data_IF_744120229694
#
_entry.id   IF_744120229694
#
_cell.length_a   1.000
_cell.length_b   1.000
_cell.length_c   1.000
_cell.angle_alpha   90.00
_cell.angle_beta   90.00
_cell.angle_gamma   90.00
#
_symmetry.space_group_name_H-M   'P 1'
#
loop_
_entity.id
_entity.type
_entity.pdbx_description
1 polymer ?
#
# COMPACT_ATOMS: atom_id res chain seq x y z
N UNK A 1 69.30 -17.67 59.68
CA UNK A 1 68.23 -18.67 59.99
C UNK A 1 66.71 -18.24 59.05
N UNK A 2 66.00 -19.13 58.55
CA UNK A 2 64.56 -19.30 58.09
C UNK A 2 63.75 -17.54 58.01
N UNK A 3 63.67 -18.07 55.96
CA UNK A 3 62.12 -17.57 55.43
C UNK A 3 62.51 -15.72 55.47
N UNK A 4 61.48 -14.79 54.42
CA UNK A 4 60.54 -15.65 53.90
C UNK A 4 60.90 -14.67 52.06
N UNK A 5 60.26 -15.53 51.26
CA UNK A 5 60.15 -14.96 50.10
C UNK A 5 58.92 -13.61 49.51
N UNK A 6 59.46 -12.85 49.04
CA UNK A 6 58.01 -12.53 47.59
C UNK A 6 58.84 -12.77 46.24
N UNK A 7 58.01 -13.35 45.28
CA UNK A 7 58.42 -13.29 44.11
C UNK A 7 57.62 -12.22 43.26
N UNK A 8 58.34 -11.44 42.17
CA UNK A 8 58.35 -10.46 41.63
C UNK A 8 58.44 -10.45 39.55
N UNK A 9 57.48 -9.76 39.18
CA UNK A 9 57.58 -9.56 37.54
C UNK A 9 57.58 -11.05 36.62
N UNK A 10 56.90 -12.19 36.23
CA UNK A 10 56.11 -11.22 35.18
C UNK A 10 56.19 -10.61 34.09
N UNK A 11 56.28 -11.51 33.06
CA UNK A 11 56.78 -10.85 31.51
C UNK A 11 56.29 -11.80 30.76
N UNK A 12 55.06 -11.54 29.73
CA UNK A 12 55.13 -12.00 28.27
C UNK A 12 54.98 -13.79 28.25
N UNK A 13 54.02 -14.17 28.41
CA UNK A 13 53.00 -15.47 27.97
C UNK A 13 51.86 -15.17 27.50
N UNK A 14 50.93 -14.99 26.12
CA UNK A 14 49.45 -15.59 25.69
C UNK A 14 48.82 -14.50 26.30
N UNK A 15 48.79 -13.16 25.67
CA UNK A 15 47.05 -12.87 25.01
C UNK A 15 46.68 -13.04 23.87
N UNK A 16 46.05 -14.63 23.78
CA UNK A 16 45.62 -14.68 22.81
C UNK A 16 45.02 -14.16 21.45
N UNK A 17 44.90 -14.22 20.33
CA UNK A 17 44.35 -13.79 18.71
C UNK A 17 43.05 -14.68 19.34
N UNK A 18 41.63 -13.94 20.19
CA UNK A 18 40.65 -13.92 20.36
C UNK A 18 40.29 -13.47 18.44
N UNK A 19 40.31 -13.49 17.40
CA UNK A 19 40.13 -13.43 16.10
C UNK A 19 37.88 -13.77 16.71
N UNK A 20 37.39 -13.21 16.98
CA UNK A 20 36.29 -12.96 17.10
C UNK A 20 35.88 -12.78 15.71
N UNK A 21 35.87 -13.93 14.95
CA UNK A 21 34.66 -14.10 13.78
C UNK A 21 33.33 -13.16 13.97
N UNK A 22 33.05 -12.53 14.12
CA UNK A 22 31.59 -12.36 13.91
C UNK A 22 31.20 -12.97 11.97
N UNK A 23 30.58 -14.28 12.19
CA UNK A 23 29.95 -14.60 11.51
C UNK A 23 29.03 -13.46 10.91
N UNK A 24 28.90 -12.98 9.59
CA UNK A 24 28.22 -12.32 9.48
C UNK A 24 26.92 -13.46 9.18
N UNK A 25 25.66 -12.38 9.39
CA UNK A 25 24.48 -13.57 8.99
C UNK A 25 24.53 -13.51 7.22
N UNK A 26 24.30 -14.67 6.99
CA UNK A 26 23.87 -14.92 5.54
C UNK A 26 22.98 -14.19 4.47
N UNK A 27 23.36 -13.07 4.16
CA UNK A 27 22.33 -12.58 3.02
C UNK A 27 21.16 -13.03 3.01
N UNK A 28 19.89 -12.25 2.92
CA UNK A 28 18.36 -13.09 3.41
C UNK A 28 17.93 -12.45 1.66
N UNK A 29 16.94 -12.93 1.22
CA UNK A 29 15.90 -12.09 0.45
C UNK A 29 14.64 -12.00 0.78
N UNK A 30 15.05 -10.49 0.86
CA UNK A 30 12.97 -9.93 1.10
C UNK A 30 12.30 -9.52 0.11
N UNK A 31 11.15 -9.34 0.36
CA UNK A 31 10.27 -8.66 -0.53
C UNK A 31 9.91 -7.25 0.07
N UNK A 32 10.85 -5.74 -0.82
CA UNK A 32 9.62 -4.65 -0.28
C UNK A 32 8.87 -4.21 -1.04
N UNK A 33 7.87 -3.09 -0.08
CA UNK A 33 6.69 -2.39 -0.66
C UNK A 33 7.11 -1.21 0.03
N UNK A 34 7.00 0.40 -0.76
CA UNK A 34 7.08 1.54 -0.09
C UNK A 34 5.51 2.12 -0.92
N UNK A 35 5.05 2.99 0.03
CA UNK A 35 4.18 3.61 -0.13
C UNK A 35 4.29 4.99 0.58
N UNK A 36 4.15 6.30 -0.55
CA UNK A 36 5.05 7.17 -0.30
C UNK A 36 3.83 8.47 0.31
N UNK A 37 2.66 8.15 0.68
CA UNK A 37 1.45 8.45 0.70
C UNK A 37 0.75 8.78 -0.24
N UNK A 38 1.16 8.63 -1.45
CA UNK A 38 -0.16 8.39 -2.74
C UNK A 38 -0.99 6.99 -3.26
N UNK A 39 -1.66 7.00 -3.97
CA UNK A 39 -2.92 6.32 -3.94
C UNK A 39 -2.53 4.50 -4.78
N UNK A 40 -1.18 4.76 -4.69
CA UNK A 40 -0.88 3.76 -5.27
C UNK A 40 0.85 3.39 -4.55
N UNK A 41 1.34 2.38 -4.04
CA UNK A 41 2.76 2.42 -3.57
C UNK A 41 4.42 2.83 -4.95
N UNK A 42 4.92 3.56 -4.56
CA UNK A 42 6.04 3.94 -5.63
C UNK A 42 6.95 2.71 -5.64
N UNK A 43 6.75 1.52 -4.64
CA UNK A 43 7.86 0.38 -5.16
C UNK A 43 7.10 -0.98 -4.55
N UNK A 44 6.91 -1.48 -5.18
CA UNK A 44 6.02 -2.65 -5.36
C UNK A 44 6.56 -4.18 -5.58
N UNK A 45 6.65 -5.07 -4.14
CA UNK A 45 6.97 -6.52 -3.97
C UNK A 45 8.71 -6.33 -4.91
N UNK A 46 9.60 -5.38 -4.66
CA UNK A 46 10.88 -5.64 -5.25
C UNK A 46 11.52 -6.27 -4.52
N UNK A 47 12.61 -7.57 -4.65
CA UNK A 47 12.98 -8.30 -4.37
C UNK A 47 14.57 -7.45 -3.34
N UNK A 48 14.87 -7.47 -2.44
CA UNK A 48 16.15 -7.29 -1.85
C UNK A 48 16.75 -8.10 -1.37
N UNK A 49 17.87 -8.22 -1.47
CA UNK A 49 19.14 -8.80 -1.07
C UNK A 49 19.95 -8.61 0.08
N UNK A 50 19.54 -8.64 1.35
CA UNK A 50 19.40 -7.92 2.53
C UNK A 50 20.88 -8.25 3.13
N UNK A 51 21.52 -7.71 3.39
CA UNK A 51 22.90 -7.77 4.37
C UNK A 51 23.52 -6.52 5.53
N UNK A 52 24.04 -6.92 6.42
CA UNK A 52 24.03 -6.20 6.99
C UNK A 52 25.14 -4.98 6.88
N UNK A 53 24.54 -3.54 6.53
CA UNK A 53 24.94 -2.63 6.41
C UNK A 53 25.72 -1.56 6.91
N UNK A 54 25.54 -1.82 8.50
CA UNK A 54 25.59 -0.76 9.71
C UNK A 54 26.65 -1.79 10.72
N UNK A 55 27.43 -3.20 10.06
CA UNK A 55 27.70 -3.61 10.98
C UNK A 55 27.58 -4.19 12.28
N UNK A 56 26.26 -4.45 12.80
CA UNK A 56 25.70 -4.46 13.74
C UNK A 56 25.51 -6.23 14.18
N UNK A 57 25.86 -6.97 13.14
CA UNK A 57 25.97 -8.30 13.59
C UNK A 57 24.30 -8.96 13.36
N UNK A 58 23.61 -8.08 12.65
CA UNK A 58 22.38 -8.58 12.13
C UNK A 58 21.25 -8.19 10.66
N UNK A 59 20.69 -9.12 10.27
CA UNK A 59 19.99 -8.74 9.53
C UNK A 59 18.36 -8.29 10.14
N UNK A 60 17.96 -6.53 9.73
CA UNK A 60 17.13 -6.18 10.42
C UNK A 60 16.31 -5.06 8.89
N UNK A 61 15.31 -4.69 9.37
CA UNK A 61 14.09 -3.46 8.76
C UNK A 61 15.25 -2.73 8.14
N UNK A 62 15.87 -1.93 9.01
CA UNK A 62 16.85 -1.41 8.67
C UNK A 62 17.77 -1.40 7.57
N UNK A 63 17.91 -2.37 7.69
CA UNK A 63 18.91 -2.89 6.34
C UNK A 63 18.06 -2.88 5.02
N UNK A 64 17.19 -3.85 5.19
CA UNK A 64 15.96 -4.07 4.12
C UNK A 64 15.78 -3.00 3.24
N UNK A 65 15.54 -1.65 4.29
CA UNK A 65 14.98 -0.95 3.68
C UNK A 65 16.00 0.45 2.83
N UNK A 66 16.89 0.30 3.80
CA UNK A 66 18.20 1.25 3.22
C UNK A 66 18.95 0.58 2.08
N UNK A 67 18.88 -1.14 1.87
CA UNK A 67 19.16 -1.31 0.22
C UNK A 67 18.23 -1.06 -0.52
N UNK A 68 16.73 -1.16 -0.28
CA UNK A 68 15.79 -0.87 -1.18
C UNK A 68 15.72 0.61 -1.74
N UNK A 69 16.11 1.77 -0.72
CA UNK A 69 16.28 2.55 -1.33
C UNK A 69 17.80 2.66 -2.26
N UNK A 70 18.75 2.21 -1.82
CA UNK A 70 20.28 2.00 -2.27
C UNK A 70 19.79 1.64 -4.03
N UNK A 71 19.42 0.61 -4.05
CA UNK A 71 18.81 0.08 -5.64
C UNK A 71 17.93 0.61 -6.49
N UNK A 72 17.22 1.03 -5.57
CA UNK A 72 15.83 1.75 -6.77
C UNK A 72 15.41 3.13 -6.75
N UNK A 73 16.02 3.80 -5.81
CA UNK A 73 15.84 5.70 -6.02
C UNK A 73 16.89 6.32 -6.47
N UNK A 74 16.42 7.26 -7.38
CA UNK A 74 17.28 8.17 -8.27
C UNK A 74 18.13 8.72 -7.39
N UNK A 75 19.48 8.56 -6.96
CA UNK A 75 20.54 9.23 -5.59
C UNK A 75 20.70 8.65 -4.83
N UNK A 76 19.93 7.17 -4.79
CA UNK A 76 20.36 6.01 -3.52
C UNK A 76 19.79 6.50 -2.28
N UNK A 77 20.12 5.43 -1.32
CA UNK A 77 19.51 5.95 0.45
C UNK A 77 20.14 7.10 0.58
N UNK A 78 20.87 7.80 0.33
CA UNK A 78 21.71 8.81 0.62
C UNK A 78 20.68 10.29 0.19
N UNK A 79 19.74 10.19 -0.52
CA UNK A 79 19.01 11.52 -0.76
C UNK A 79 17.43 10.74 -0.46
N UNK A 80 17.37 9.71 0.00
CA UNK A 80 15.84 9.51 0.28
C UNK A 80 15.35 8.35 0.90
N UNK A 81 16.55 8.06 1.85
CA UNK A 81 16.25 7.22 3.35
C UNK A 81 16.66 7.72 4.88
N UNK A 82 16.55 7.95 6.09
CA UNK A 82 17.02 8.48 6.84
C UNK A 82 16.46 7.74 8.28
N UNK A 83 17.22 7.50 8.79
CA UNK A 83 16.86 6.65 10.37
C UNK A 83 17.58 7.47 11.71
N UNK A 84 16.55 7.72 12.61
CA UNK A 84 17.64 7.61 14.15
C UNK A 84 16.90 7.08 14.87
N UNK A 85 18.17 6.88 16.15
CA UNK A 85 17.49 6.11 17.45
C UNK A 85 16.87 7.41 18.60
N UNK A 86 15.37 7.13 18.57
CA UNK A 86 14.87 7.73 19.60
C UNK A 86 14.34 6.96 20.79
N UNK A 87 13.73 7.77 21.78
CA UNK A 87 13.41 6.85 23.18
C UNK A 87 12.81 5.95 22.93
N UNK A 88 12.40 4.90 21.41
CA UNK A 88 11.15 3.97 21.13
C UNK A 88 12.14 2.88 20.30
N UNK A 89 13.59 3.00 20.04
CA UNK A 89 14.60 2.77 19.38
C UNK A 89 14.73 3.24 18.09
N UNK A 90 15.12 2.52 17.09
CA UNK A 90 15.76 2.55 15.62
C UNK A 90 14.37 3.15 14.97
N UNK A 91 13.76 4.64 14.48
CA UNK A 91 13.15 4.83 13.66
C UNK A 91 12.92 5.36 12.07
N UNK A 92 11.92 5.87 11.03
CA UNK A 92 12.05 6.62 10.33
C UNK A 92 12.28 7.74 10.41
N UNK A 93 12.87 8.79 9.71
CA UNK A 93 12.65 10.14 9.38
C UNK A 93 12.94 11.29 8.09
N UNK A 94 13.35 10.35 7.29
CA UNK A 94 12.56 9.88 6.01
C UNK A 94 12.35 8.99 5.19
N UNK A 95 11.23 8.74 4.14
CA UNK A 95 10.78 7.32 3.40
C UNK A 95 10.59 7.82 2.19
N UNK A 96 11.61 7.49 1.16
CA UNK A 96 10.88 7.66 -0.40
C UNK A 96 11.42 9.37 -0.62
N UNK A 97 12.71 9.37 0.21
CA UNK A 97 12.85 10.94 -0.08
C UNK A 97 12.10 12.36 0.53
N UNK A 98 10.89 11.24 1.31
CA UNK A 98 9.53 12.35 2.09
C UNK A 98 10.37 12.55 3.60
N UNK A 99 10.55 13.76 4.38
CA UNK A 99 10.18 13.69 5.76
C UNK A 99 8.67 13.77 6.08
N UNK A 100 8.12 12.95 7.21
CA UNK A 100 6.85 13.31 7.54
C UNK A 100 6.72 13.57 9.20
N UNK A 101 7.35 14.11 9.74
CA UNK A 101 7.14 14.84 11.33
C UNK A 101 7.23 13.06 12.19
N UNK A 102 8.33 11.92 11.58
CA UNK A 102 8.29 10.61 12.27
C UNK A 102 6.94 10.06 12.19
N UNK A 103 6.32 10.24 11.60
CA UNK A 103 4.55 9.76 11.04
C UNK A 103 5.02 8.52 10.04
N UNK A 104 5.11 7.45 10.31
CA UNK A 104 6.02 6.70 9.00
C UNK A 104 5.37 5.07 9.92
N UNK A 105 4.52 3.86 9.23
CA UNK A 105 4.55 2.60 9.43
C UNK A 105 5.24 1.31 8.68
N UNK A 106 5.55 0.48 9.40
CA UNK A 106 6.34 -0.38 8.41
C UNK A 106 5.26 -2.25 9.04
N UNK A 107 5.68 -2.52 8.64
CA UNK A 107 5.12 -4.13 8.96
C UNK A 107 5.81 -5.44 8.19
N UNK A 108 6.05 -6.43 8.61
CA UNK A 108 6.96 -7.45 8.48
C UNK A 108 5.55 -8.71 7.98
N UNK A 109 5.81 -9.64 6.94
CA UNK A 109 4.51 -10.45 6.86
C UNK A 109 2.78 -10.09 7.37
N UNK A 110 2.90 -8.54 7.38
CA UNK A 110 1.72 -7.89 7.98
C UNK A 110 1.34 -7.97 9.25
N UNK A 111 2.54 -8.23 9.92
CA UNK A 111 2.59 -7.73 11.61
C UNK A 111 2.90 -6.46 11.72
N UNK A 112 2.82 -5.92 12.88
CA UNK A 112 3.03 -4.18 13.05
C UNK A 112 4.70 -4.48 13.74
N UNK A 113 5.66 -3.77 12.73
CA UNK A 113 7.28 -4.14 13.81
C UNK A 113 7.03 -2.85 14.73
N UNK A 114 7.94 -3.02 15.50
CA UNK A 114 8.11 -2.49 17.10
C UNK A 114 9.00 -1.82 16.50
N UNK A 115 10.28 -1.73 15.65
CA UNK A 115 11.19 -0.40 15.67
C UNK A 115 12.05 -1.13 13.74
N UNK A 116 12.65 -0.36 13.50
CA UNK A 116 13.69 -1.04 11.85
C UNK A 116 14.74 -1.51 12.87
N UNK A 117 15.09 -2.26 14.11
CA UNK A 117 15.89 -2.60 14.51
C UNK A 117 15.27 -4.37 14.94
N UNK A 118 13.67 -4.73 14.48
CA UNK A 118 13.25 -5.83 14.04
C UNK A 118 14.38 -6.69 13.35
N UNK A 119 14.64 -7.70 13.64
CA UNK A 119 14.72 -8.89 12.61
C UNK A 119 14.35 -9.06 11.32
N UNK A 120 14.91 -9.39 10.38
CA UNK A 120 14.33 -10.32 9.19
C UNK A 120 14.57 -11.19 8.61
N UNK A 121 14.07 -12.12 8.09
CA UNK A 121 14.79 -13.51 7.43
C UNK A 121 14.08 -13.88 6.48
N UNK A 122 14.25 -14.87 5.90
CA UNK A 122 14.31 -15.37 3.74
C UNK A 122 13.38 -15.91 3.46
N UNK A 123 12.62 -14.70 2.61
CA UNK A 123 11.16 -14.60 2.20
C UNK A 123 10.23 -13.64 2.99
N UNK A 124 10.86 -12.70 3.55
CA UNK A 124 10.14 -11.56 4.47
C UNK A 124 9.15 -10.90 3.62
N UNK A 125 8.08 -10.39 4.14
CA UNK A 125 7.26 -9.18 2.61
C UNK A 125 7.17 -7.53 3.47
N UNK A 126 8.13 -7.08 3.82
CA UNK A 126 8.33 -5.68 4.33
C UNK A 126 7.44 -4.43 3.40
N UNK A 127 6.56 -4.05 4.49
CA UNK A 127 5.77 -2.61 3.41
C UNK A 127 5.95 -1.43 4.56
N UNK A 128 6.89 -0.44 4.15
CA UNK A 128 6.84 0.52 4.68
C UNK A 128 6.18 1.72 3.59
N UNK A 129 5.17 2.52 4.76
CA UNK A 129 4.53 3.59 4.04
C UNK A 129 4.49 4.79 5.45
N UNK A 130 3.97 6.13 4.43
CA UNK A 130 4.45 7.74 4.97
C UNK A 130 2.85 7.25 5.39
N UNK A 131 2.25 8.34 6.72
CA UNK A 131 1.05 8.65 7.38
C UNK A 131 0.57 9.69 6.44
N UNK A 132 -0.79 9.94 5.84
CA UNK A 132 -1.41 11.29 5.32
C UNK A 132 -2.13 11.90 6.67
N UNK A 133 -2.02 11.13 7.55
CA UNK A 133 -3.00 11.70 8.28
C UNK A 133 -2.07 11.75 9.42
N UNK A 134 -1.32 12.85 9.82
CA UNK A 134 0.37 13.23 10.98
C UNK A 134 -0.69 13.41 12.24
N UNK A 135 -1.97 14.02 12.42
CA UNK A 135 -2.42 13.61 13.57
C UNK A 135 -2.74 12.68 14.38
N UNK A 136 -3.36 12.01 13.94
CA UNK A 136 -4.53 10.53 14.62
C UNK A 136 -3.82 9.53 14.07
N UNK A 137 -3.34 9.68 12.41
CA UNK A 137 -2.57 8.28 12.65
C UNK A 137 -3.06 7.45 12.15
N UNK A 138 -4.39 7.89 11.60
CA UNK A 138 -5.62 6.82 10.99
C UNK A 138 -5.28 5.96 9.54
N UNK A 139 -4.57 6.36 8.59
CA UNK A 139 -4.10 5.62 7.64
C UNK A 139 -4.15 4.22 8.04
N UNK A 140 -5.24 3.19 7.47
CA UNK A 140 -5.75 2.04 7.58
C UNK A 140 -4.64 0.89 7.10
N UNK A 141 -3.06 0.41 7.98
CA UNK A 141 -2.60 -0.39 6.91
C UNK A 141 -3.59 -1.61 6.74
N UNK A 142 -3.59 -2.01 5.68
CA UNK A 142 -4.44 -3.04 4.52
C UNK A 142 -3.90 -4.00 3.58
N UNK A 143 -4.53 -5.19 3.71
CA UNK A 143 -3.19 -6.49 2.79
C UNK A 143 -5.10 -7.29 2.35
N UNK A 144 -4.51 -7.94 1.21
CA UNK A 144 -4.93 -9.06 0.60
C UNK A 144 -4.46 -10.18 0.86
N UNK A 145 -5.35 -11.33 1.05
CA UNK A 145 -4.91 -12.43 1.68
C UNK A 145 -3.76 -13.49 0.51
N UNK A 146 -3.54 -13.13 -0.59
CA UNK A 146 -2.08 -12.98 -1.46
C UNK A 146 -1.61 -12.08 -1.78
N UNK A 147 -0.28 -12.31 -1.73
CA UNK A 147 0.75 -11.08 -2.06
C UNK A 147 0.91 -11.20 -3.44
N UNK A 148 1.06 -12.58 -3.95
CA UNK A 148 1.27 -13.12 -5.26
C UNK A 148 0.15 -13.61 -5.51
N UNK A 149 -0.69 -13.83 -7.07
CA UNK A 149 -1.03 -15.21 -7.81
C UNK A 149 -0.31 -15.31 -9.24
N UNK A 150 -0.60 -16.68 -9.74
CA UNK A 150 -0.15 -16.10 -11.41
C UNK A 150 -1.98 -17.08 -11.62
N UNK A 151 -2.26 -16.51 -13.00
CA UNK A 151 -3.52 -16.96 -13.41
C UNK A 151 -3.76 -17.07 -14.83
N UNK A 152 -4.56 -17.12 -16.06
CA UNK A 152 -4.81 -17.18 -17.72
C UNK A 152 -5.42 -15.52 -17.92
N UNK A 153 -5.21 -14.81 -19.02
CA UNK A 153 -5.83 -14.17 -19.14
C UNK A 153 -7.37 -14.06 -19.51
N UNK A 154 -8.33 -13.75 -18.62
CA UNK A 154 -9.54 -13.39 -18.95
C UNK A 154 -9.94 -14.43 -17.22
N UNK A 155 -9.29 -15.21 -16.59
CA UNK A 155 -9.65 -15.61 -14.85
C UNK A 155 -9.55 -14.78 -14.08
N UNK A 156 -10.57 -15.30 -13.11
CA UNK A 156 -11.11 -14.63 -12.11
C UNK A 156 -10.40 -15.51 -10.86
N UNK A 157 -9.53 -14.39 -10.28
CA UNK A 157 -9.22 -14.34 -8.89
C UNK A 157 -10.13 -14.08 -7.75
N UNK A 158 -10.47 -14.68 -6.64
CA UNK A 158 -10.61 -14.44 -5.16
C UNK A 158 -9.61 -13.68 -4.51
N UNK A 159 -10.01 -12.88 -4.15
CA UNK A 159 -9.28 -12.34 -2.82
C UNK A 159 -10.11 -11.89 -1.45
N UNK A 160 -9.23 -11.77 -0.54
CA UNK A 160 -9.76 -11.21 0.67
C UNK A 160 -9.27 -9.82 1.19
N UNK A 161 -9.61 -9.07 0.98
CA UNK A 161 -9.01 -7.51 1.95
C UNK A 161 -9.11 -7.52 3.29
N UNK A 162 -8.20 -7.20 4.00
CA UNK A 162 -8.08 -7.36 5.33
C UNK A 162 -7.42 -6.04 5.82
N UNK A 163 -7.64 -5.25 7.07
CA UNK A 163 -6.87 -4.64 7.40
C UNK A 163 -6.47 -4.76 8.93
N UNK A 164 -5.41 -4.13 9.53
CA UNK A 164 -4.61 -3.51 10.95
C UNK A 164 -5.79 -2.39 11.58
N UNK A 165 -5.86 -3.10 13.04
CA UNK A 165 -7.00 -2.68 14.37
C UNK A 165 -6.85 -2.89 15.47
N UNK A 166 -7.54 -2.22 16.39
CA UNK A 166 -7.43 -2.52 17.78
C UNK A 166 -8.57 -2.82 18.53
N UNK A 167 -8.48 -3.59 19.25
CA UNK A 167 -9.65 -3.76 19.90
C UNK A 167 -9.49 -2.57 21.31
N UNK A 168 -11.18 -2.89 22.34
CA UNK A 168 -11.23 -1.90 22.90
C UNK A 168 -9.76 -2.57 24.55
N UNK A 169 -9.12 -3.40 24.42
CA UNK A 169 -8.10 -3.79 24.77
C UNK A 169 -7.23 -3.50 24.51
N UNK A 170 -6.89 -2.59 23.78
CA UNK A 170 -5.60 -2.16 22.42
C UNK A 170 -4.64 -3.38 21.93
N UNK A 171 -5.48 -4.64 22.20
CA UNK A 171 -5.06 -6.46 21.12
C UNK A 171 -4.77 -5.28 19.73
N UNK A 172 -4.00 -5.89 18.93
CA UNK A 172 -3.85 -5.76 17.61
C UNK A 172 -5.21 -7.32 17.06
N UNK A 173 -5.66 -6.48 15.90
CA UNK A 173 -6.63 -7.42 15.73
C UNK A 173 -7.08 -7.30 14.13
N UNK A 174 -7.40 -8.51 13.21
CA UNK A 174 -7.91 -8.16 11.99
C UNK A 174 -9.06 -7.89 11.55
N UNK A 175 -9.30 -6.69 11.06
CA UNK A 175 -11.21 -6.57 10.31
C UNK A 175 -10.78 -6.56 8.74
N UNK A 176 -12.33 -6.78 8.43
CA UNK A 176 -12.22 -6.89 6.95
C UNK A 176 -12.58 -5.37 6.42
N UNK A 177 -12.35 -5.38 5.03
CA UNK A 177 -12.91 -3.96 4.70
C UNK A 177 -13.70 -4.02 3.91
N UNK A 178 -15.13 -3.76 4.25
CA UNK A 178 -16.40 -3.78 3.76
C UNK A 178 -16.40 -2.82 2.47
N UNK A 179 -16.84 -3.21 1.47
CA UNK A 179 -17.28 -1.83 0.31
C UNK A 179 -16.25 -1.01 -0.47
N UNK A 180 -14.71 -1.59 -0.12
CA UNK A 180 -13.94 -1.32 -0.97
C UNK A 180 -13.74 -1.65 -2.20
N UNK A 181 -13.82 -0.08 -3.12
CA UNK A 181 -13.12 -0.19 -4.34
C UNK A 181 -12.24 -1.11 -4.66
N UNK A 182 -12.21 -1.68 -5.75
CA UNK A 182 -11.01 -2.57 -6.06
C UNK A 182 -10.54 -1.87 -7.52
N UNK A 183 -8.43 -1.51 -7.39
CA UNK A 183 -8.53 -0.83 -8.68
C UNK A 183 -7.35 -1.74 -8.99
N UNK A 184 -7.24 -1.91 -10.39
CA UNK A 184 -6.03 -2.89 -10.94
C UNK A 184 -5.35 -2.05 -12.41
N UNK A 185 -4.29 -1.59 -11.64
CA UNK A 185 -3.20 -1.38 -12.61
C UNK A 185 -3.26 0.42 -12.34
N UNK A 186 -3.91 0.70 -10.87
CA UNK A 186 -4.51 2.14 -11.03
C UNK A 186 -5.52 2.51 -11.61
N UNK A 187 -6.48 2.18 -12.20
CA UNK A 187 -7.76 2.23 -12.85
C UNK A 187 -8.79 1.70 -11.73
N UNK A 188 -9.76 2.21 -11.75
CA UNK A 188 -10.76 2.12 -10.59
C UNK A 188 -11.41 0.73 -11.81
N UNK A 189 -11.73 -0.20 -11.12
CA UNK A 189 -12.92 -1.39 -11.47
C UNK A 189 -14.71 -1.00 -11.06
N UNK A 190 -15.69 -1.43 -11.67
CA UNK A 190 -17.01 -2.07 -10.53
C UNK A 190 -17.09 -2.96 -9.27
N UNK A 191 -15.48 -3.83 -9.16
CA UNK A 191 -15.80 -4.89 -8.23
C UNK A 191 -15.55 -3.92 -6.95
N UNK A 192 -16.25 -4.69 -5.80
CA UNK A 192 -16.25 -3.99 -4.11
C UNK A 192 -16.30 -5.30 -3.85
N UNK A 193 -15.61 -5.21 -2.24
CA UNK A 193 -15.64 -5.88 -1.32
C UNK A 193 -16.96 -5.60 -0.38
N UNK A 194 -17.21 -7.30 -0.25
CA UNK A 194 -18.37 -7.73 0.80
C UNK A 194 -18.55 -7.47 2.34
N UNK A 195 -18.94 -7.56 3.08
CA UNK A 195 -19.15 -7.41 4.39
C UNK A 195 -17.83 -8.15 4.90
N UNK A 196 -17.59 -9.33 4.61
CA UNK A 196 -16.22 -10.55 5.01
C UNK A 196 -14.58 -10.12 4.24
N UNK A 197 -14.56 -8.89 3.46
CA UNK A 197 -13.86 -8.20 2.44
C UNK A 197 -13.36 -8.86 1.33
N UNK A 198 -14.16 -10.15 1.33
CA UNK A 198 -13.96 -10.62 0.23
C UNK A 198 -14.70 -10.15 -1.53
N UNK A 199 -13.58 -10.61 -2.50
CA UNK A 199 -14.40 -10.01 -3.82
C UNK A 199 -13.59 -10.81 -5.15
N UNK A 200 -13.90 -11.13 -5.63
CA UNK A 200 -13.92 -11.98 -7.27
C UNK A 200 -13.68 -11.11 -8.77
N UNK A 201 -12.25 -10.85 -8.50
CA UNK A 201 -11.79 -10.13 -9.74
C UNK A 201 -11.31 -10.77 -11.17
N UNK A 202 -11.94 -10.28 -11.86
CA UNK A 202 -11.72 -10.59 -13.46
C UNK A 202 -10.37 -10.06 -14.24
N UNK A 203 -9.26 -10.97 -14.43
CA UNK A 203 -8.04 -10.42 -15.34
C UNK A 203 -8.20 -10.08 -16.87
N UNK A 204 -9.04 -8.93 -17.33
CA UNK A 204 -8.84 -9.06 -18.65
C UNK A 204 -7.86 -8.47 -19.43
N UNK A 205 -6.65 -8.24 -18.71
CA UNK A 205 -5.33 -7.54 -19.58
C UNK A 205 -4.22 -9.23 -19.09
N UNK A 206 -3.70 -9.47 -20.09
CA UNK A 206 -2.52 -10.24 -19.80
C UNK A 206 -1.14 -10.09 -18.89
N UNK A 207 -0.19 -10.35 -18.53
CA UNK A 207 0.92 -9.86 -17.87
C UNK A 207 0.60 -9.50 -16.48
N UNK A 208 1.57 -8.57 -16.03
CA UNK A 208 1.95 -8.18 -14.68
C UNK A 208 0.64 -7.30 -14.29
N UNK A 209 0.04 -7.48 -13.43
CA UNK A 209 -1.29 -6.84 -13.00
C UNK A 209 -1.36 -6.60 -11.57
N UNK A 210 -0.84 -5.12 -11.34
CA UNK A 210 -1.42 -4.36 -10.02
C UNK A 210 -2.36 -4.82 -9.27
N UNK A 211 -3.33 -5.63 -8.54
CA UNK A 211 -4.31 -5.56 -7.47
C UNK A 211 -4.44 -4.66 -6.39
N UNK A 212 -5.27 -3.18 -6.14
CA UNK A 212 -4.80 -2.84 -5.23
C UNK A 212 -6.29 -2.23 -4.41
N UNK A 213 -6.76 -1.30 -3.88
CA UNK A 213 -8.20 -1.10 -3.03
C UNK A 213 -8.05 0.09 -2.56
N UNK A 214 -9.31 0.96 -3.17
CA UNK A 214 -9.85 2.38 -2.16
C UNK A 214 -10.91 2.55 -1.23
N UNK A 215 -10.95 3.12 -0.67
CA UNK A 215 -12.49 2.90 0.37
C UNK A 215 -12.97 4.69 0.60
N UNK A 216 -14.12 4.62 0.45
CA UNK A 216 -14.93 6.32 1.01
C UNK A 216 -15.24 6.58 1.97
N UNK A 217 -14.39 5.24 2.96
CA UNK A 217 -14.77 5.88 4.41
C UNK A 217 -13.83 5.37 5.55
N UNK A 218 -12.55 4.83 4.68
CA UNK A 218 -11.29 4.81 5.68
C UNK A 218 -10.20 5.13 4.36
N UNK A 219 -9.04 6.06 4.96
CA UNK A 219 -7.94 6.22 4.20
C UNK A 219 -7.40 4.88 4.44
N UNK A 220 -7.06 4.03 3.29
CA UNK A 220 -6.43 2.92 3.25
C UNK A 220 -4.86 3.18 2.96
N UNK A 221 -3.64 2.41 3.55
CA UNK A 221 -2.20 1.96 2.86
C UNK A 221 -2.77 1.48 2.07
N UNK A 222 -2.35 1.68 0.30
CA UNK A 222 -2.51 0.62 -0.20
C UNK A 222 -2.79 -0.99 -0.47
N UNK A 223 -3.57 -1.50 -0.41
CA UNK A 223 -3.17 -3.00 -0.28
C UNK A 223 -2.24 -3.70 -1.69
N UNK A 224 -1.57 -4.36 -1.33
CA UNK A 224 -1.09 -5.01 -3.12
C UNK A 224 -1.21 -6.69 -2.93
N UNK A 225 -1.97 -6.81 -4.43
CA UNK A 225 -1.64 -8.26 -5.25
C UNK A 225 -1.32 -8.02 -6.12
N UNK A 226 0.11 -8.85 -6.79
CA UNK A 226 0.52 -8.69 -7.98
C UNK A 226 0.47 -9.79 -8.68
N UNK A 227 -0.68 -9.93 -9.77
CA UNK A 227 -1.44 -11.56 -10.20
C UNK A 227 -0.79 -11.25 -11.88
N UNK A 228 0.50 -12.62 -12.26
CA UNK A 228 0.74 -12.47 -13.40
C UNK A 228 -0.47 -13.80 -14.19
N UNK A 229 -0.86 -12.71 -15.11
CA UNK A 229 -1.52 -13.28 -16.18
C UNK A 229 -1.13 -14.18 -17.09
N UNK A 230 -1.37 -14.93 -17.72
CA UNK A 230 -0.48 -15.81 -18.95
C UNK A 230 -1.48 -15.36 -20.14
N UNK A 231 -1.24 -14.80 -20.92
CA UNK A 231 -1.92 -14.31 -22.38
C UNK A 231 -2.37 -16.40 -23.14
N UNK A 232 -3.95 -15.82 -23.08
CA UNK A 232 -4.45 -16.65 -23.75
C UNK A 232 -3.96 -16.51 -25.43
N UNK A 233 -3.09 -17.50 -26.18
CA UNK A 233 -2.72 -17.63 -27.35
C UNK A 233 -4.13 -18.55 -27.78
N UNK A 234 -5.04 -17.91 -28.88
CA UNK A 234 -5.63 -18.32 -29.74
C UNK A 234 -4.85 -19.37 -30.51
N UNK A 235 -5.10 -20.42 -30.51
CA UNK A 235 -4.87 -21.58 -30.96
C UNK A 235 -6.05 -21.32 -32.41
N UNK A 236 -5.84 -20.78 -33.02
CA UNK A 236 -6.21 -20.87 -34.83
C UNK A 236 -6.01 -22.35 -35.31
N UNK A 237 -7.26 -22.89 -35.01
CA UNK A 237 -7.16 -24.23 -36.33
C UNK A 237 -7.65 -23.82 -37.26
N UNK A 238 -6.33 -24.20 -37.79
CA UNK A 238 -7.23 -23.80 -39.86
C UNK A 238 -7.96 -24.89 -40.12
N UNK A 239 -8.96 -24.78 -40.30
CA UNK A 239 -10.08 -25.44 -41.22
C UNK A 239 -9.43 -25.47 -42.68
N UNK A 240 -8.74 -26.46 -42.52
CA UNK A 240 -8.87 -26.93 -44.56
C UNK A 240 -10.01 -26.93 -45.30
N UNK A 241 -10.03 -25.81 -45.75
CA UNK A 241 -11.13 -25.99 -46.98
C UNK A 241 -10.57 -26.61 -48.00
N UNK A 242 -11.31 -27.72 -48.25
CA UNK A 242 -10.60 -28.44 -49.77
C UNK A 242 -11.87 -27.94 -50.60
N UNK A 243 -11.25 -26.91 -51.35
CA UNK A 243 -12.09 -26.37 -52.78
C UNK A 243 -11.93 -27.66 -53.50
N UNK A 244 -13.62 -27.67 -54.30
CA UNK A 244 -13.95 -28.14 -55.31
C UNK A 244 -14.64 -27.74 -55.88
N UNK A 245 -13.59 -27.44 -57.02
CA UNK A 245 -14.34 -27.03 -58.54
C UNK A 245 -15.37 -27.49 -59.81
N UNK A 246 -16.66 -26.96 -59.97
CA UNK A 246 -17.17 -27.40 -61.25
C UNK A 246 -18.05 -26.38 -61.58
N UNK A 247 -17.49 -26.16 -62.68
CA UNK A 247 -18.17 -25.75 -63.79
C UNK A 247 -19.60 -24.94 -64.33
N UNK A 248 -20.01 -23.83 -65.17
CA UNK A 248 -21.01 -22.99 -65.35
C UNK A 248 -22.03 -23.22 -65.86
N UNK A 249 -22.95 -23.10 -66.20
CA UNK A 249 -24.35 -22.35 -66.73
C UNK A 249 -25.09 -21.20 -66.98
N UNK A 250 -25.35 -20.85 -68.13
CA UNK A 250 -25.57 -19.10 -67.83
C UNK A 250 -27.29 -19.22 -68.37
N UNK A 251 -27.79 -17.95 -68.06
CA UNK A 251 -28.88 -17.34 -69.12
C UNK A 251 -28.46 -16.10 -67.44
N UNK A 252 -29.08 -14.89 -68.97
CA UNK A 252 -29.50 -13.76 -69.39
C UNK A 252 -30.51 -13.12 -68.50
N UNK A 253 -30.71 -12.03 -67.45
CA UNK A 253 -31.85 -10.80 -68.47
C UNK A 253 -31.91 -9.49 -66.85
N UNK A 254 -30.75 -8.96 -67.69
CA UNK A 254 -31.61 -7.36 -68.03
C UNK A 254 -32.71 -7.16 -66.94
N UNK A 255 -32.19 -5.99 -66.80
CA UNK A 255 -32.74 -4.26 -66.50
C UNK A 255 -31.71 -4.12 -65.46
N UNK A 256 -31.02 -2.29 -65.47
CA UNK A 256 -31.39 -1.35 -66.63
C UNK A 256 -31.38 -0.03 -65.75
N UNK A 257 -30.62 1.30 -65.64
CA UNK A 257 -30.53 2.61 -65.14
C UNK A 257 -30.76 2.38 -64.00
N UNK A 258 -30.12 3.38 -63.23
CA UNK A 258 -29.25 4.63 -63.40
C UNK A 258 -30.72 6.05 -62.43
N UNK A 259 -30.26 6.67 -61.41
CA UNK A 259 -29.02 7.23 -60.90
C UNK A 259 -29.69 8.51 -59.88
N UNK A 260 -28.40 8.45 -59.24
CA UNK A 260 -28.43 10.10 -58.84
C UNK A 260 -29.71 10.86 -57.83
N UNK A 261 -29.43 10.99 -56.82
CA UNK A 261 -28.79 12.50 -56.30
C UNK A 261 -29.54 13.65 -56.22
N UNK A 262 -29.95 14.47 -54.92
CA UNK A 262 -29.57 15.91 -55.36
C UNK A 262 -30.57 16.49 -54.05
N UNK A 263 -29.89 16.80 -53.19
CA UNK A 263 -30.04 18.87 -52.61
C UNK A 263 -32.16 18.63 -51.96
N UNK A 264 -32.05 19.13 -51.21
CA UNK A 264 -31.16 21.03 -50.04
C UNK A 264 -31.92 20.82 -48.95
N UNK A 265 -31.70 21.55 -47.64
CA UNK A 265 -31.81 23.05 -46.94
C UNK A 265 -33.34 23.15 -46.84
N UNK A 266 -33.55 23.40 -45.01
CA UNK A 266 -34.75 24.64 -44.77
C UNK A 266 -36.02 24.09 -44.52
N UNK A 267 -36.63 25.06 -43.58
CA UNK A 267 -36.97 25.96 -41.80
C UNK A 267 -37.68 25.88 -41.14
N UNK A 268 -37.08 26.26 -40.15
CA UNK A 268 -37.81 27.03 -39.16
C UNK A 268 -39.22 27.20 -38.31
N UNK A 269 -39.34 27.83 -37.54
CA UNK A 269 -40.52 28.27 -36.62
C UNK A 269 -41.39 26.90 -35.60
N UNK A 270 -41.70 27.72 -34.01
CA UNK A 270 -42.45 28.80 -33.80
C UNK A 270 -41.82 28.95 -32.38
N UNK A 271 -41.19 29.57 -31.50
CA UNK A 271 -41.25 30.21 -30.09
C UNK A 271 -42.62 30.32 -29.29
N UNK A 272 -42.35 30.46 -28.09
CA UNK A 272 -42.87 30.80 -27.11
C UNK A 272 -42.50 31.05 -25.83
N UNK A 273 -42.39 31.97 -25.21
CA UNK A 273 -41.66 32.54 -23.61
C UNK A 273 -42.12 32.91 -22.67
N UNK A 274 -42.00 32.75 -21.66
CA UNK A 274 -42.02 33.32 -20.05
C UNK A 274 -40.73 33.12 -19.50
N UNK A 275 -40.80 34.73 -18.55
CA UNK A 275 -40.18 35.22 -17.67
C UNK A 275 -40.93 36.00 -16.21
N UNK A 276 -40.57 36.21 -14.70
CA UNK A 276 -39.23 35.98 -14.29
C UNK A 276 -39.63 36.05 -12.87
N UNK A 277 -37.91 35.44 -12.34
CA UNK A 277 -37.41 36.34 -11.34
C UNK A 277 -37.76 37.11 -10.07
N UNK A 278 -37.18 36.29 -9.22
CA UNK A 278 -37.03 36.61 -8.02
C UNK A 278 -37.19 38.81 -6.74
N UNK A 279 -37.85 38.53 -6.00
CA UNK A 279 -38.00 40.24 -5.36
C UNK A 279 -37.79 39.62 -3.36
N UNK A 280 -36.96 39.80 -3.00
CA UNK A 280 -36.46 39.81 -1.36
C UNK A 280 -37.68 40.27 -0.40
N UNK A 281 -37.77 40.35 0.82
CA UNK A 281 -37.41 41.27 1.66
C UNK A 281 -37.45 40.36 3.00
N UNK A 282 -37.03 41.60 4.16
CA UNK A 282 -36.57 40.90 5.61
C UNK A 282 -37.55 41.64 6.73
N UNK A 283 -37.51 40.50 7.61
CA UNK A 283 -37.96 41.82 8.92
C UNK A 283 -37.08 40.49 10.65
N UNK A 284 -36.53 41.82 11.43
CA UNK A 284 -35.92 41.68 13.11
C UNK A 284 -37.05 41.52 13.54
N UNK A 285 -37.14 40.80 14.76
CA UNK A 285 -36.82 40.88 16.13
C UNK A 285 -36.36 40.00 17.23
N UNK A 286 -35.89 40.68 18.20
CA UNK A 286 -35.56 40.29 18.97
C UNK A 286 -36.18 41.14 20.60
N UNK A 287 -36.34 39.85 21.65
CA UNK A 287 -36.04 40.73 23.06
C UNK A 287 -35.19 40.11 24.00
N UNK A 288 -34.27 40.30 24.72
CA UNK A 288 -33.95 40.56 26.35
C UNK A 288 -33.46 39.28 26.74
N UNK A 289 -32.52 38.93 27.54
CA UNK A 289 -31.91 38.87 28.69
C UNK A 289 -33.07 38.80 30.04
N UNK A 290 -32.54 38.12 30.89
CA UNK A 290 -33.10 38.29 32.15
C UNK A 290 -33.68 37.13 32.81
N UNK A 291 -33.65 36.14 34.01
CA UNK A 291 -32.99 36.15 34.98
C UNK A 291 -32.37 34.81 35.59
N UNK A 292 -31.79 34.80 36.49
CA UNK A 292 -31.05 33.44 37.31
C UNK A 292 -31.51 32.49 37.56
N UNK A 293 -31.38 31.17 37.75
CA UNK A 293 -31.50 29.67 38.56
C UNK A 293 -29.95 28.84 38.25
N UNK A 294 -30.10 28.23 39.25
CA UNK A 294 -28.44 27.44 39.47
C UNK A 294 -29.08 26.12 39.09
N UNK A 295 -28.21 25.26 38.59
CA UNK A 295 -28.24 23.63 38.37
C UNK A 295 -26.73 23.06 37.78
N UNK A 296 -25.93 22.65 38.10
CA UNK A 296 -24.70 21.23 37.72
C UNK A 296 -24.15 21.31 36.65
N UNK A 297 -23.18 21.85 35.93
CA UNK A 297 -22.05 20.28 35.94
C UNK A 297 -21.82 20.34 34.46
N UNK A 298 -20.55 21.62 34.10
CA UNK A 298 -19.44 21.08 32.92
C UNK A 298 -19.28 19.68 32.22
N UNK A 299 -19.30 19.65 31.05
CA UNK A 299 -18.56 18.90 30.26
C UNK A 299 -17.74 19.42 29.12
N UNK A 300 -16.36 20.01 28.90
CA UNK A 300 -15.53 20.50 28.02
C UNK A 300 -15.28 19.02 27.20
N UNK A 301 -15.05 19.12 26.11
CA UNK A 301 -14.54 18.16 25.17
C UNK A 301 -13.02 18.81 24.48
N UNK A 302 -12.34 18.42 25.62
CA UNK A 302 -10.76 19.20 25.55
C UNK A 302 -10.14 18.21 24.31
N UNK A 303 -9.47 18.64 23.52
CA UNK A 303 -7.99 17.98 23.29
C UNK A 303 -7.44 16.80 23.70
N UNK A 304 -7.65 16.10 22.83
CA UNK A 304 -6.75 14.52 22.64
C UNK A 304 -5.25 15.15 22.58
N UNK A 305 -3.95 14.89 23.07
CA UNK A 305 -2.98 14.89 22.81
C UNK A 305 -2.28 13.38 22.84
N UNK A 306 -1.56 13.69 21.52
CA UNK A 306 -1.02 12.05 21.09
C UNK A 306 -0.47 11.49 22.08
N UNK A 307 -0.48 10.72 23.13
CA UNK A 307 0.43 9.81 24.33
C UNK A 307 -0.17 8.43 23.87
N UNK A 308 0.66 8.11 22.82
CA UNK A 308 0.42 6.42 22.92
C UNK A 308 2.16 5.80 22.61
N UNK A 309 2.82 6.45 23.69
CA UNK A 309 4.02 5.72 24.02
C UNK A 309 4.13 5.23 25.45
N UNK A 310 3.31 4.78 26.39
CA UNK A 310 3.38 4.52 27.77
C UNK A 310 2.42 3.35 28.10
N UNK A 311 2.85 1.87 28.11
CA UNK A 311 2.61 0.91 29.04
C UNK A 311 3.56 -0.43 28.44
N UNK A 312 4.70 -0.38 28.77
CA UNK A 312 5.71 -1.46 29.58
C UNK A 312 6.72 -0.89 30.31
N UNK A 313 7.62 -1.20 31.09
CA UNK A 313 8.75 -1.29 31.62
C UNK A 313 8.93 -2.00 32.97
N UNK A 314 9.67 -3.01 33.01
CA UNK A 314 9.82 -3.86 34.23
C UNK A 314 8.78 -4.96 33.61
N UNK A 315 8.84 -6.66 33.98
CA UNK A 315 10.21 -7.05 34.32
C UNK A 315 11.43 -7.54 33.27
N UNK A 316 12.60 -7.70 33.45
CA UNK A 316 13.40 -9.16 34.58
C UNK A 316 14.82 -8.66 34.85
N UNK A 317 15.26 -9.26 35.77
CA UNK A 317 16.57 -8.89 36.72
C UNK A 317 18.06 -8.79 36.19
#
# INVERSE_FOLDING_TARGET
MKKIIPVLAAALISCSAVSVCASAEDAVNVTVTISDGSSSPVLIQQKVNVKDIDNDGKLTVNDALYIAHEENFSGGAAASYASKTGQYGLSLTKLWGKENNEAFGYYVNNVASMGLADPVSEGNSIYAFIYTDVTGYSDAYSWFDKNTADSKQGDEIELTLSRAAFDAAWNPVTLPVEGASITINGNSTNYKTDANGKVTVKLDDAGRNLISAKSDTLTLVPPVCVVNAEAVTAVTTAQAETTTTTEAATTTSSDTTTAESTTAASSTSAAATTTAKAGTSSKNDSPKTGDMGAGTAVVILGTAVCTAFALRKKNED
#
